data_IF_944739820882
#
_entry.id   IF_944739820882
#
_cell.length_a   1.000
_cell.length_b   1.000
_cell.length_c   1.000
_cell.angle_alpha   90.00
_cell.angle_beta   90.00
_cell.angle_gamma   90.00
#
_symmetry.space_group_name_H-M   'P 1'
#
loop_
_entity.id
_entity.type
_entity.pdbx_description
1 polymer ?
#
# COMPACT_ATOMS: atom_id res chain seq x y z
N UNK A 1 13.91 -9.68 -4.98
CA UNK A 1 15.08 -8.77 -4.30
C UNK A 1 14.90 -7.33 -5.22
N UNK A 2 14.58 -7.60 -6.64
CA UNK A 2 14.68 -5.69 -7.68
C UNK A 2 13.28 -5.39 -7.54
N UNK A 3 12.28 -6.56 -6.86
CA UNK A 3 10.91 -5.58 -6.91
C UNK A 3 11.52 -4.66 -5.79
N UNK A 4 11.36 -4.80 -5.16
CA UNK A 4 11.45 -4.63 -3.39
C UNK A 4 11.74 -2.99 -2.78
N UNK A 5 12.91 -2.45 -3.75
CA UNK A 5 12.78 -1.37 -3.77
C UNK A 5 11.84 -0.27 -4.44
N UNK A 6 11.15 -0.69 -5.38
CA UNK A 6 10.38 -0.05 -6.08
C UNK A 6 9.30 0.25 -5.21
N UNK A 7 8.65 -0.01 -4.23
CA UNK A 7 7.12 0.21 -3.87
C UNK A 7 8.02 1.13 -2.78
N UNK A 8 8.52 1.19 -1.78
CA UNK A 8 9.39 2.56 -1.23
C UNK A 8 9.53 3.42 -1.76
N UNK A 9 10.59 3.33 -2.90
CA UNK A 9 11.05 4.53 -3.31
C UNK A 9 10.08 5.09 -4.36
N UNK A 10 9.01 4.78 -5.15
CA UNK A 10 7.77 5.46 -5.84
C UNK A 10 7.36 6.42 -4.22
N UNK A 11 6.93 5.48 -3.12
CA UNK A 11 6.06 6.49 -2.06
C UNK A 11 6.36 7.46 -1.63
N UNK A 12 7.73 7.25 -1.72
CA UNK A 12 8.53 8.61 -0.58
C UNK A 12 8.88 9.81 -2.00
N UNK A 13 8.93 9.30 -3.77
CA UNK A 13 9.10 10.02 -4.29
C UNK A 13 7.72 11.14 -4.47
N UNK A 14 6.65 10.07 -4.08
CA UNK A 14 5.26 10.92 -4.34
C UNK A 14 5.30 11.89 -3.13
N UNK A 15 5.42 11.17 -1.79
CA UNK A 15 5.62 12.04 -0.69
C UNK A 15 6.55 13.17 -0.58
N UNK A 16 7.53 13.14 -1.62
CA UNK A 16 8.46 14.19 -1.77
C UNK A 16 7.69 15.49 -2.99
N UNK A 17 7.09 15.01 -3.86
CA UNK A 17 6.24 15.86 -5.18
C UNK A 17 5.27 16.24 -4.32
N UNK A 18 4.20 15.56 -3.75
CA UNK A 18 3.07 16.32 -2.85
C UNK A 18 2.69 16.40 -1.70
N UNK A 19 2.78 17.65 -1.15
CA UNK A 19 2.73 17.85 0.52
C UNK A 19 1.35 17.97 0.78
N UNK A 20 0.32 18.23 0.02
CA UNK A 20 -1.16 17.95 -0.16
C UNK A 20 -1.73 16.87 0.03
N UNK A 21 -2.08 16.54 1.35
CA UNK A 21 -2.33 15.10 1.85
C UNK A 21 -3.76 14.77 1.29
N UNK A 22 -4.13 15.63 0.74
CA UNK A 22 -5.69 14.76 -0.56
C UNK A 22 -5.22 15.03 -1.73
N UNK A 23 -3.99 15.19 -2.13
CA UNK A 23 -3.31 14.80 -4.00
C UNK A 23 -2.19 13.98 -3.88
N UNK A 24 -2.03 13.40 -2.34
CA UNK A 24 -1.09 12.17 -2.20
C UNK A 24 -1.71 10.90 -2.28
N UNK A 25 -2.78 10.68 -1.25
CA UNK A 25 -3.73 10.30 -1.51
C UNK A 25 -4.60 9.61 -2.61
N UNK A 26 -4.40 10.66 -3.07
CA UNK A 26 -5.40 9.72 -4.77
C UNK A 26 -3.94 9.37 -5.75
N UNK A 27 -2.69 10.33 -5.83
CA UNK A 27 -1.43 9.31 -6.29
C UNK A 27 -1.31 8.04 -6.05
N UNK A 28 -1.25 7.70 -4.29
CA UNK A 28 -0.94 6.69 -3.77
C UNK A 28 -2.16 5.67 -4.07
N UNK A 29 -3.19 6.13 -4.73
CA UNK A 29 -4.46 5.34 -4.90
C UNK A 29 -4.34 4.85 -6.47
N UNK A 30 -3.75 5.39 -7.46
CA UNK A 30 -3.54 5.12 -8.57
C UNK A 30 -2.56 4.21 -9.12
N UNK A 31 -1.34 4.11 -8.27
CA UNK A 31 0.02 3.62 -7.91
C UNK A 31 -0.21 2.28 -7.40
N UNK A 32 -0.64 1.78 -6.62
CA UNK A 32 -1.52 0.78 -5.52
C UNK A 32 -2.64 -0.06 -6.99
N UNK A 33 -3.62 0.57 -7.33
CA UNK A 33 -4.73 0.13 -8.31
C UNK A 33 -3.97 -0.54 -9.26
N UNK A 34 -3.02 -0.01 -10.15
CA UNK A 34 -2.65 -0.48 -11.45
C UNK A 34 -1.44 -1.74 -10.40
N UNK A 35 -0.99 -2.07 -9.87
CA UNK A 35 -0.91 -3.35 -9.45
C UNK A 35 -2.16 -4.67 -9.27
N UNK A 36 -3.02 -3.81 -8.82
CA UNK A 36 -4.05 -4.67 -8.41
C UNK A 36 -4.72 -4.93 -9.90
N UNK A 37 -4.89 -3.82 -10.95
CA UNK A 37 -5.17 -4.35 -12.12
C UNK A 37 -4.43 -4.90 -13.17
N UNK A 38 -3.11 -4.58 -12.84
CA UNK A 38 -2.04 -5.77 -12.99
C UNK A 38 -2.41 -7.72 -13.25
N UNK A 39 -2.67 -7.89 -11.76
CA UNK A 39 -2.98 -8.73 -10.81
C UNK A 39 -4.25 -9.56 -11.81
N UNK A 40 -5.58 -8.27 -12.30
CA UNK A 40 -6.74 -8.76 -13.19
C UNK A 40 -5.96 -9.01 -14.36
N UNK A 41 -5.37 -8.50 -15.01
CA UNK A 41 -4.89 -8.43 -16.75
C UNK A 41 -3.68 -10.00 -16.68
N UNK A 42 -3.17 -10.28 -15.56
CA UNK A 42 -2.34 -11.39 -15.63
C UNK A 42 -2.79 -12.51 -15.87
N UNK A 43 -3.95 -13.08 -15.24
CA UNK A 43 -4.48 -14.41 -15.32
C UNK A 43 -5.14 -14.60 -16.72
N UNK A 44 -5.36 -13.24 -17.98
CA UNK A 44 -6.21 -13.93 -18.85
C UNK A 44 -4.96 -14.07 -19.62
N UNK A 45 -3.65 -13.71 -20.06
CA UNK A 45 -2.57 -14.76 -20.89
C UNK A 45 -2.60 -15.34 -20.47
N UNK A 46 -2.17 -15.77 -19.24
CA UNK A 46 -1.44 -16.97 -18.47
C UNK A 46 -2.56 -17.99 -19.17
N UNK A 47 -4.05 -18.16 -18.53
CA UNK A 47 -5.16 -18.91 -19.48
C UNK A 47 -5.01 -19.15 -20.95
N UNK A 48 -5.17 -18.18 -21.67
CA UNK A 48 -5.09 -18.04 -23.25
C UNK A 48 -3.65 -19.21 -23.67
N UNK A 49 -2.20 -18.69 -23.03
CA UNK A 49 -1.16 -19.26 -23.73
C UNK A 49 -1.81 -20.92 -23.09
N UNK A 50 -2.36 -21.23 -22.02
CA UNK A 50 -2.04 -22.57 -21.56
C UNK A 50 -2.92 -23.58 -22.80
N UNK A 51 -4.17 -22.79 -22.67
CA UNK A 51 -5.28 -23.25 -24.07
C UNK A 51 -4.60 -23.18 -25.62
N UNK A 52 -3.84 -22.44 -25.80
CA UNK A 52 -3.74 -22.66 -27.39
C UNK A 52 -1.91 -22.48 -27.95
N UNK A 53 -0.88 -22.64 -26.75
CA UNK A 53 0.60 -22.68 -27.08
C UNK A 53 1.10 -23.73 -25.93
N UNK A 54 0.47 -24.38 -25.93
CA UNK A 54 1.17 -25.78 -25.12
C UNK A 54 1.61 -26.33 -26.06
N UNK A 55 3.00 -26.61 -26.41
CA UNK A 55 3.77 -27.51 -27.30
C UNK A 55 4.04 -26.48 -28.29
N UNK A 56 4.02 -25.33 -28.33
CA UNK A 56 4.04 -24.21 -29.29
C UNK A 56 5.88 -24.00 -29.28
N UNK A 57 6.30 -24.59 -30.99
CA UNK A 57 7.82 -24.41 -30.94
C UNK A 57 8.53 -25.54 -29.68
N UNK A 58 8.05 -26.92 -29.56
CA UNK A 58 8.09 -27.55 -28.59
C UNK A 58 8.82 -27.08 -27.13
N UNK A 59 7.82 -25.94 -27.00
CA UNK A 59 8.28 -25.24 -25.39
C UNK A 59 6.91 -25.66 -25.03
N UNK A 60 7.20 -25.60 -23.02
CA UNK A 60 6.03 -25.57 -22.06
C UNK A 60 5.41 -24.16 -22.43
N UNK A 61 3.98 -24.12 -22.38
CA UNK A 61 3.06 -23.06 -22.14
C UNK A 61 3.88 -21.63 -20.92
N UNK A 62 4.51 -22.54 -19.81
CA UNK A 62 4.91 -21.54 -18.93
C UNK A 62 6.26 -21.30 -18.84
N UNK A 63 7.27 -21.62 -20.36
CA UNK A 63 8.20 -20.98 -20.29
C UNK A 63 7.79 -19.61 -21.78
N UNK A 64 6.99 -20.17 -22.40
CA UNK A 64 6.14 -18.83 -23.67
C UNK A 64 5.75 -17.98 -22.82
N UNK A 65 5.18 -17.99 -21.43
CA UNK A 65 4.67 -17.05 -20.52
C UNK A 65 6.02 -15.85 -20.12
N UNK A 66 7.15 -16.14 -20.02
CA UNK A 66 7.96 -15.59 -19.41
C UNK A 66 8.68 -14.69 -20.79
N UNK A 67 8.81 -15.70 -21.64
CA UNK A 67 9.46 -14.83 -22.83
C UNK A 67 8.39 -13.39 -23.07
N UNK A 68 6.82 -13.62 -23.13
CA UNK A 68 6.08 -13.45 -23.78
C UNK A 68 5.99 -11.63 -22.44
N UNK A 69 6.06 -11.74 -21.38
CA UNK A 69 6.20 -11.04 -20.06
C UNK A 69 7.89 -10.38 -20.28
N UNK A 70 8.38 -10.61 -20.73
CA UNK A 70 9.78 -10.26 -20.93
C UNK A 70 10.27 -8.93 -21.92
N UNK A 71 9.48 -9.42 -22.90
CA UNK A 71 9.55 -8.66 -24.41
C UNK A 71 8.27 -7.44 -24.09
N UNK A 72 7.17 -7.68 -23.50
CA UNK A 72 6.26 -6.53 -22.91
C UNK A 72 6.97 -5.86 -21.72
N UNK A 73 7.28 -6.39 -21.17
CA UNK A 73 8.59 -5.47 -19.52
C UNK A 73 9.66 -4.51 -20.36
N UNK A 74 9.81 -5.14 -21.28
CA UNK A 74 11.22 -4.35 -21.46
C UNK A 74 11.52 -2.99 -22.25
N UNK A 75 9.90 -2.73 -23.21
CA UNK A 75 10.08 -1.06 -23.66
C UNK A 75 9.54 -0.12 -22.05
N UNK A 76 8.92 -0.86 -21.01
CA UNK A 76 8.12 -0.47 -19.83
C UNK A 76 9.64 0.26 -19.06
N UNK A 77 10.41 -0.65 -18.61
CA UNK A 77 11.52 -0.21 -18.47
C UNK A 77 12.20 0.80 -18.87
N UNK A 78 12.37 1.11 -20.32
CA UNK A 78 13.01 1.86 -21.23
C UNK A 78 12.35 3.13 -20.89
N UNK A 79 10.75 3.37 -20.95
CA UNK A 79 9.98 4.63 -20.56
C UNK A 79 10.33 4.89 -19.04
N UNK A 80 10.33 3.63 -18.20
CA UNK A 80 10.50 4.20 -16.80
C UNK A 80 11.97 4.60 -16.61
N UNK A 81 13.34 4.60 -17.23
CA UNK A 81 14.58 5.20 -17.18
C UNK A 81 14.24 6.27 -17.36
N UNK A 82 13.73 6.66 -18.76
CA UNK A 82 13.52 7.59 -19.64
C UNK A 82 12.67 8.75 -18.92
N UNK A 83 11.83 8.59 -18.08
CA UNK A 83 10.61 9.48 -18.09
C UNK A 83 10.32 9.90 -16.60
N UNK A 84 10.88 8.85 -15.70
CA UNK A 84 10.68 8.97 -13.92
C UNK A 84 11.63 9.84 -13.37
N UNK A 85 10.67 10.53 -12.48
CA UNK A 85 11.28 11.78 -12.29
C UNK A 85 12.43 11.79 -10.92
N UNK A 86 13.62 12.29 -10.64
CA UNK A 86 14.28 12.35 -9.25
C UNK A 86 13.51 13.45 -8.69
N UNK A 87 13.32 13.06 -7.02
CA UNK A 87 13.49 14.08 -6.00
C UNK A 87 13.07 15.19 -6.59
N UNK A 88 12.45 16.13 -6.35
CA UNK A 88 11.94 17.69 -6.70
C UNK A 88 13.44 18.81 -6.20
N UNK A 89 14.00 17.95 -5.24
CA UNK A 89 15.16 18.84 -4.77
C UNK A 89 16.49 18.43 -5.13
N UNK A 90 16.76 17.27 -5.90
CA UNK A 90 17.72 16.75 -6.24
C UNK A 90 17.99 17.23 -7.92
N UNK A 91 16.93 17.49 -8.50
CA UNK A 91 16.87 17.75 -10.19
C UNK A 91 15.93 17.72 -10.68
N UNK A 92 15.93 18.81 -11.88
CA UNK A 92 14.93 18.93 -12.91
C UNK A 92 14.33 18.26 -13.59
N UNK A 93 13.51 17.43 -13.54
CA UNK A 93 12.83 16.62 -14.95
C UNK A 93 13.26 17.42 -16.34
N UNK A 94 13.61 16.53 -17.31
CA UNK A 94 14.25 16.94 -19.06
C UNK A 94 12.80 17.73 -19.50
N UNK A 95 10.91 16.66 -18.73
CA UNK A 95 10.12 17.52 -19.71
C UNK A 95 9.27 18.59 -18.70
N UNK A 96 9.98 19.22 -17.48
CA UNK A 96 9.66 20.37 -17.27
C UNK A 96 9.90 21.72 -17.67
N UNK A 97 9.17 22.51 -17.59
CA UNK A 97 9.23 24.38 -17.74
C UNK A 97 10.06 24.63 -16.32
N UNK A 98 11.29 25.77 -16.39
CA UNK A 98 12.02 26.10 -15.17
C UNK A 98 10.42 26.87 -14.24
N UNK A 99 9.74 27.08 -15.11
CA UNK A 99 8.60 27.77 -14.19
C UNK A 99 7.99 26.61 -13.10
N UNK A 100 7.45 25.26 -13.85
CA UNK A 100 7.06 24.46 -13.05
C UNK A 100 7.97 23.60 -12.26
N UNK A 101 8.98 23.86 -12.37
CA UNK A 101 9.73 22.86 -11.60
C UNK A 101 10.21 24.43 -10.46
N UNK A 102 10.13 25.35 -10.63
CA UNK A 102 9.95 26.55 -9.11
C UNK A 102 8.78 26.43 -8.33
N UNK A 103 7.28 26.52 -9.07
CA UNK A 103 6.17 26.01 -8.49
C UNK A 103 6.36 24.39 -7.50
N UNK A 104 6.58 23.31 -7.92
CA UNK A 104 7.34 22.28 -7.57
C UNK A 104 8.03 22.46 -6.13
N UNK A 105 9.33 23.38 -6.22
CA UNK A 105 10.26 23.73 -5.11
C UNK A 105 9.28 24.82 -4.10
N UNK A 106 8.73 24.99 -4.68
CA UNK A 106 7.67 26.49 -3.65
C UNK A 106 6.27 25.13 -3.12
N UNK A 107 6.15 24.36 -3.36
CA UNK A 107 4.45 23.12 -2.58
C UNK A 107 5.67 22.30 -1.67
N UNK A 108 6.75 22.12 -1.93
CA UNK A 108 7.78 21.47 -0.76
C UNK A 108 8.14 22.11 0.15
N UNK A 109 7.18 21.58 1.63
CA UNK A 109 7.83 21.56 2.73
C UNK A 109 9.42 21.56 2.97
N UNK A 110 10.33 22.66 3.12
CA UNK A 110 11.71 22.08 2.94
C UNK A 110 11.58 21.33 4.37
N UNK A 111 12.23 20.09 3.99
CA UNK A 111 12.58 18.79 4.84
C UNK A 111 13.62 19.58 5.65
N UNK A 112 13.89 19.53 7.21
CA UNK A 112 15.00 19.78 7.78
C UNK A 112 15.81 18.71 7.58
N UNK A 113 17.08 19.18 6.33
CA UNK A 113 18.14 18.30 5.79
C UNK A 113 19.13 18.00 6.89
N UNK A 114 18.85 16.79 7.99
CA UNK A 114 19.72 16.56 8.62
C UNK A 114 20.53 15.83 7.74
N UNK A 115 22.32 16.29 8.48
CA UNK A 115 23.33 15.02 8.03
C UNK A 115 23.53 13.73 8.13
N UNK A 116 23.43 12.95 7.15
CA UNK A 116 22.94 11.55 7.37
C UNK A 116 23.64 11.59 8.34
N UNK A 117 23.66 10.57 9.68
CA UNK A 117 24.23 10.07 10.65
C UNK A 117 23.40 9.61 11.34
N UNK A 118 24.57 8.51 12.37
CA UNK A 118 23.86 7.39 13.39
C UNK A 118 22.73 8.05 14.45
N UNK A 119 22.69 9.35 14.71
CA UNK A 119 21.63 9.62 14.72
C UNK A 119 20.28 9.75 14.43
N UNK A 120 20.17 9.81 13.12
CA UNK A 120 18.84 9.74 12.36
C UNK A 120 18.46 8.16 13.00
N UNK A 121 19.27 6.87 12.76
CA UNK A 121 18.47 5.99 13.49
C UNK A 121 18.13 5.93 14.69
N UNK A 122 18.80 6.37 16.08
CA UNK A 122 17.99 6.71 17.22
C UNK A 122 17.22 7.47 17.26
N UNK A 123 16.63 8.47 16.54
CA UNK A 123 15.23 9.65 16.49
C UNK A 123 13.96 8.90 15.55
N UNK A 124 14.67 7.63 14.48
CA UNK A 124 13.52 6.73 13.55
C UNK A 124 12.93 5.82 14.94
N UNK A 125 14.29 5.02 15.53
CA UNK A 125 13.95 4.02 16.36
C UNK A 125 13.35 4.33 17.57
N UNK A 126 13.69 5.86 18.05
CA UNK A 126 12.87 6.61 19.50
C UNK A 126 11.20 6.70 19.36
N UNK A 127 11.03 6.81 17.89
CA UNK A 127 10.01 7.23 16.98
C UNK A 127 8.55 6.36 17.24
N UNK A 128 7.63 6.75 17.27
CA UNK A 128 6.77 6.24 17.87
C UNK A 128 6.19 5.61 16.42
N UNK A 129 6.39 6.14 15.13
CA UNK A 129 6.13 6.43 14.17
C UNK A 129 6.10 4.76 13.54
N UNK A 130 7.54 4.62 13.67
CA UNK A 130 8.14 3.40 12.87
C UNK A 130 7.80 2.24 13.62
N UNK A 131 7.25 2.33 15.44
CA UNK A 131 7.15 0.81 15.44
C UNK A 131 5.51 0.78 15.12
N UNK A 132 4.40 1.91 15.56
CA UNK A 132 2.86 1.85 15.15
C UNK A 132 3.00 1.50 13.96
N UNK A 133 3.16 2.49 13.13
CA UNK A 133 2.87 1.83 11.66
C UNK A 133 3.36 0.59 10.79
N UNK A 134 5.01 0.21 11.17
CA UNK A 134 5.56 -1.34 10.85
C UNK A 134 4.57 -2.37 11.54
N UNK A 135 4.10 -2.47 12.91
CA UNK A 135 2.53 -3.36 13.30
C UNK A 135 1.54 -2.84 12.64
N UNK A 136 1.34 -1.32 12.47
CA UNK A 136 -0.33 -1.75 11.54
C UNK A 136 0.22 -2.35 9.82
N UNK A 137 1.08 -2.40 9.52
CA UNK A 137 1.34 -2.80 8.08
C UNK A 137 1.98 -4.27 8.34
N UNK A 138 2.42 -5.19 9.52
CA UNK A 138 2.83 -6.53 9.68
C UNK A 138 0.93 -6.86 10.09
N UNK A 139 0.13 -6.56 10.64
CA UNK A 139 -0.96 -6.94 10.91
C UNK A 139 -1.96 -6.92 9.68
N UNK A 140 -1.55 -5.52 9.00
CA UNK A 140 -2.14 -5.88 7.29
C UNK A 140 -2.07 -6.49 6.77
N UNK A 141 -0.88 -7.32 6.85
CA UNK A 141 -0.16 -8.16 5.80
C UNK A 141 -0.56 -9.61 6.22
N UNK A 142 -1.38 -9.90 7.35
CA UNK A 142 -2.16 -10.92 8.23
C UNK A 142 -3.48 -10.85 7.40
N UNK A 143 -4.48 -10.09 7.84
CA UNK A 143 -5.58 -9.14 7.13
C UNK A 143 -5.57 -9.93 5.46
N UNK A 144 -5.08 -9.44 4.62
CA UNK A 144 -4.70 -9.43 3.25
C UNK A 144 -4.45 -10.91 2.98
N UNK A 145 -4.52 -11.93 4.17
CA UNK A 145 -3.44 -13.53 3.55
C UNK A 145 -4.77 -14.31 2.90
N UNK A 146 -6.09 -14.20 2.98
CA UNK A 146 -7.09 -14.88 2.27
C UNK A 146 -7.00 -14.58 0.60
N UNK A 147 -7.32 -13.06 0.35
CA UNK A 147 -6.45 -12.87 -1.19
C UNK A 147 -5.72 -12.92 -1.57
N UNK A 148 -4.59 -13.01 -1.28
CA UNK A 148 -3.14 -12.96 -1.67
C UNK A 148 -2.30 -14.44 -1.62
N UNK A 149 -3.11 -15.27 -0.74
CA UNK A 149 -2.31 -17.05 -0.66
C UNK A 149 -2.95 -17.94 -1.58
N UNK A 150 -3.83 -17.16 -2.60
CA UNK A 150 -4.77 -17.91 -3.62
C UNK A 150 -5.42 -19.17 -3.16
N UNK A 151 -5.97 -19.07 -1.86
CA UNK A 151 -6.71 -19.39 -1.20
C UNK A 151 -8.04 -20.05 -2.01
N UNK A 152 -8.49 -18.81 -2.70
CA UNK A 152 -9.85 -19.18 -3.18
C UNK A 152 -9.62 -20.37 -4.37
N UNK A 153 -8.50 -20.11 -5.27
CA UNK A 153 -7.71 -20.81 -6.10
C UNK A 153 -7.31 -22.35 -5.59
N UNK A 154 -7.39 -22.42 -4.31
CA UNK A 154 -7.08 -23.83 -3.79
C UNK A 154 -8.64 -24.48 -3.47
N UNK A 155 -9.48 -23.74 -2.92
CA UNK A 155 -10.51 -23.75 -2.39
C UNK A 155 -11.64 -24.46 -4.11
N UNK A 156 -11.07 -23.42 -4.72
CA UNK A 156 -12.16 -24.18 -6.33
C UNK A 156 -11.40 -25.50 -6.89
N UNK A 157 -10.22 -25.58 -6.46
CA UNK A 157 -9.80 -26.67 -6.77
C UNK A 157 -9.90 -28.13 -5.99
N UNK A 158 -10.33 -27.60 -4.38
CA UNK A 158 -11.08 -28.81 -3.90
C UNK A 158 -12.30 -29.49 -4.63
N UNK A 159 -12.65 -28.73 -5.38
CA UNK A 159 -14.57 -28.35 -5.95
C UNK A 159 -14.41 -29.50 -7.26
N UNK A 160 -12.79 -29.34 -7.82
CA UNK A 160 -12.71 -30.00 -9.47
C UNK A 160 -13.27 -29.04 -10.55
N UNK A 161 -13.06 -27.53 -9.79
CA UNK A 161 -13.38 -26.85 -10.92
C UNK A 161 -12.13 -26.32 -11.88
N UNK A 162 -12.67 -26.50 -13.21
CA UNK A 162 -11.71 -26.13 -14.46
C UNK A 162 -10.46 -24.90 -14.29
N UNK A 163 -9.40 -25.25 -14.92
CA UNK A 163 -8.23 -24.41 -14.44
C UNK A 163 -8.45 -22.81 -15.16
N UNK A 164 -9.53 -22.84 -16.17
CA UNK A 164 -10.40 -21.12 -16.92
C UNK A 164 -10.18 -21.02 -15.42
N UNK A 165 -11.32 -21.55 -14.58
CA UNK A 165 -12.42 -21.02 -13.61
C UNK A 165 -11.55 -20.57 -12.58
N UNK A 166 -10.79 -21.36 -12.10
CA UNK A 166 -10.11 -21.11 -11.18
C UNK A 166 -8.82 -19.87 -11.00
N UNK A 167 -8.30 -19.29 -12.55
CA UNK A 167 -7.67 -17.72 -12.84
C UNK A 167 -8.96 -16.91 -12.90
N UNK A 168 -9.58 -17.26 -13.45
CA UNK A 168 -10.98 -15.98 -13.39
C UNK A 168 -11.65 -15.59 -12.58
N UNK A 169 -12.10 -16.38 -11.43
CA UNK A 169 -12.73 -16.19 -10.19
C UNK A 169 -12.26 -15.08 -9.37
N UNK A 170 -11.05 -15.78 -8.98
CA UNK A 170 -10.00 -14.45 -8.12
C UNK A 170 -9.81 -13.39 -8.56
N UNK A 171 -9.93 -13.19 -10.41
CA UNK A 171 -9.93 -11.70 -10.43
C UNK A 171 -11.02 -10.45 -10.43
N UNK A 172 -11.63 -11.16 -9.70
CA UNK A 172 -13.22 -10.46 -9.36
C UNK A 172 -12.66 -9.97 -7.87
N UNK A 173 -11.71 -10.32 -7.16
CA UNK A 173 -11.65 -10.47 -5.76
C UNK A 173 -10.40 -8.71 -6.05
N UNK A 174 -9.48 -9.05 -6.87
CA UNK A 174 -9.04 -7.71 -7.31
C UNK A 174 -9.98 -6.43 -7.97
N UNK A 175 -10.90 -6.87 -8.96
CA UNK A 175 -11.47 -5.52 -8.96
C UNK A 175 -12.46 -5.14 -7.41
N UNK A 176 -13.11 -6.01 -6.82
CA UNK A 176 -13.64 -5.14 -5.66
C UNK A 176 -12.15 -4.38 -4.74
N UNK A 177 -10.79 -5.05 -4.61
CA UNK A 177 -9.64 -4.39 -4.06
C UNK A 177 -10.02 -2.82 -4.86
N UNK A 178 -9.61 -2.98 -6.10
CA UNK A 178 -9.59 -1.80 -6.77
C UNK A 178 -10.29 -0.59 -7.04
N UNK A 179 -11.80 -1.30 -6.67
CA UNK A 179 -12.68 -0.38 -6.54
C UNK A 179 -12.79 0.44 -5.25
N UNK A 180 -12.73 -0.66 -3.82
CA UNK A 180 -13.17 -0.38 -2.50
C UNK A 180 -11.67 0.77 -2.28
N UNK A 181 -10.24 0.47 -3.19
CA UNK A 181 -9.40 1.39 -2.84
C UNK A 181 -9.53 2.84 -3.26
N UNK A 182 -10.37 2.61 -4.67
CA UNK A 182 -10.68 3.61 -4.96
C UNK A 182 -11.61 4.77 -4.50
N UNK A 183 -12.54 4.00 -3.87
CA UNK A 183 -13.88 4.96 -2.98
C UNK A 183 -13.23 4.81 -1.96
N UNK A 184 -12.14 4.35 -0.97
CA UNK A 184 -11.56 5.06 0.07
C UNK A 184 -10.97 6.08 -0.40
N UNK A 185 -9.93 6.05 -1.22
CA UNK A 185 -9.28 7.24 -1.08
C UNK A 185 -10.20 8.63 -2.25
N UNK A 186 -11.47 8.34 -2.34
CA UNK A 186 -11.99 9.38 -2.88
C UNK A 186 -12.89 9.67 -1.26
N UNK A 187 -13.21 9.15 -0.47
CA UNK A 187 -13.50 9.41 0.91
C UNK A 187 -12.57 10.40 1.87
N UNK A 188 -11.45 10.31 1.75
CA UNK A 188 -10.06 10.76 2.20
C UNK A 188 -10.59 12.06 1.87
N UNK A 189 -10.39 12.20 0.51
CA UNK A 189 -10.07 13.53 -0.07
C UNK A 189 -10.88 14.17 0.02
N UNK A 190 -12.50 13.95 0.00
CA UNK A 190 -13.41 14.82 -0.13
C UNK A 190 -14.13 15.25 1.02
N UNK A 191 -14.45 13.55 2.19
CA UNK A 191 -14.95 13.96 3.38
C UNK A 191 -13.70 13.94 4.10
N UNK A 192 -13.03 13.21 4.83
CA UNK A 192 -11.91 13.01 5.05
C UNK A 192 -10.99 14.56 5.53
N UNK A 193 -11.58 15.27 4.32
CA UNK A 193 -10.07 16.52 4.15
C UNK A 193 -8.68 16.50 3.81
N UNK A 194 -8.42 14.95 3.77
CA UNK A 194 -6.59 14.61 3.81
C UNK A 194 -6.46 14.19 5.36
N UNK A 195 -7.00 14.21 6.00
CA UNK A 195 -6.93 14.10 7.77
C UNK A 195 -7.28 12.39 8.51
N UNK A 196 -8.76 12.43 7.53
CA UNK A 196 -9.42 11.48 8.72
C UNK A 196 -9.23 9.76 7.84
N UNK A 197 -7.57 9.52 7.71
CA UNK A 197 -7.25 8.39 7.69
C UNK A 197 -7.68 6.79 8.54
N UNK A 198 -7.60 7.19 9.35
CA UNK A 198 -7.68 6.21 10.93
C UNK A 198 -9.31 5.99 10.39
N UNK A 199 -10.63 6.82 10.37
CA UNK A 199 -11.96 6.78 9.71
C UNK A 199 -11.98 5.44 8.87
N UNK A 200 -11.24 5.18 7.52
CA UNK A 200 -11.18 4.67 6.71
C UNK A 200 -10.66 3.23 7.29
N UNK A 201 -9.47 3.04 7.35
CA UNK A 201 -8.74 2.19 7.96
C UNK A 201 -9.50 1.62 8.96
N UNK A 202 -10.72 2.16 10.19
CA UNK A 202 -11.44 1.63 11.01
C UNK A 202 -12.33 0.94 10.24
N UNK A 203 -13.20 1.75 9.14
CA UNK A 203 -14.08 0.45 8.69
C UNK A 203 -14.24 -0.47 7.60
N UNK A 204 -12.43 -0.03 7.03
CA UNK A 204 -12.03 -1.66 6.80
C UNK A 204 -11.64 -2.51 7.56
N UNK A 205 -11.01 -2.11 8.60
CA UNK A 205 -11.01 -3.43 9.60
C UNK A 205 -12.13 -3.87 10.05
N UNK A 206 -13.24 -3.35 10.08
CA UNK A 206 -14.58 -4.39 10.68
C UNK A 206 -15.04 -5.17 9.22
N UNK A 207 -14.75 -4.76 8.36
CA UNK A 207 -15.79 -5.06 7.09
C UNK A 207 -14.48 -6.58 6.90
N UNK A 208 -13.11 -6.35 6.80
CA UNK A 208 -12.53 -7.40 6.82
C UNK A 208 -13.17 -8.48 7.97
N UNK A 209 -13.24 -7.97 9.24
CA UNK A 209 -13.68 -9.02 10.05
C UNK A 209 -14.61 -10.27 9.47
N UNK A 210 -15.53 -9.50 8.80
CA UNK A 210 -16.91 -10.54 8.08
C UNK A 210 -16.39 -11.75 7.42
N UNK A 211 -15.31 -11.47 6.37
CA UNK A 211 -14.76 -12.55 5.72
C UNK A 211 -14.21 -13.93 6.34
N UNK A 212 -13.46 -13.54 7.41
CA UNK A 212 -12.92 -15.04 8.45
C UNK A 212 -13.91 -15.27 9.09
N UNK A 213 -14.72 -14.75 9.48
CA UNK A 213 -16.30 -15.62 10.23
C UNK A 213 -17.18 -16.17 9.23
N UNK A 214 -17.39 -15.43 7.98
CA UNK A 214 -18.58 -16.21 7.09
C UNK A 214 -17.65 -17.38 6.76
N UNK A 215 -16.14 -17.79 6.40
CA UNK A 215 -15.47 -19.13 5.98
C UNK A 215 -15.57 -20.23 7.12
N UNK A 216 -15.13 -20.05 8.27
CA UNK A 216 -15.57 -20.75 9.57
C UNK A 216 -16.83 -20.98 9.80
N UNK A 217 -17.96 -19.82 9.39
CA UNK A 217 -19.28 -20.26 10.07
C UNK A 217 -19.93 -21.63 8.90
N UNK A 218 -19.96 -21.38 7.01
CA UNK A 218 -20.27 -21.89 6.25
C UNK A 218 -19.06 -22.14 5.21
N UNK A 219 -18.22 -22.95 5.43
CA UNK A 219 -16.94 -23.39 4.84
C UNK A 219 -17.32 -24.12 3.39
N UNK A 220 -18.54 -24.89 3.10
CA UNK A 220 -19.02 -25.71 2.26
C UNK A 220 -20.12 -25.08 1.10
N UNK A 221 -20.20 -23.91 1.70
CA UNK A 221 -21.74 -23.60 0.91
C UNK A 221 -21.06 -22.14 -0.01
N UNK A 222 -21.29 -22.69 -1.05
CA UNK A 222 -20.25 -21.86 -2.22
C UNK A 222 -21.05 -20.27 -2.32
N UNK A 223 -22.03 -20.04 -2.10
CA UNK A 223 -22.26 -18.19 -2.00
C UNK A 223 -21.97 -17.58 -0.93
N UNK A 224 -21.40 -18.35 0.10
CA UNK A 224 -21.04 -17.54 1.58
C UNK A 224 -19.64 -17.19 1.15
N UNK A 225 -18.58 -18.61 0.35
CA UNK A 225 -17.44 -18.71 0.18
C UNK A 225 -17.03 -17.58 -0.68
N UNK A 226 -18.17 -17.29 -1.78
CA UNK A 226 -17.56 -16.09 -2.84
C UNK A 226 -17.44 -14.88 -2.42
N UNK A 227 -18.64 -14.71 -1.50
CA UNK A 227 -19.14 -13.53 -0.32
C UNK A 227 -18.12 -13.20 0.09
N UNK A 228 -17.46 -13.77 1.00
CA UNK A 228 -16.37 -13.96 2.06
C UNK A 228 -15.22 -13.87 1.38
N UNK A 229 -15.09 -14.26 0.33
CA UNK A 229 -13.07 -13.82 -0.64
C UNK A 229 -13.37 -12.77 -1.19
N UNK A 230 -14.37 -12.02 -1.91
CA UNK A 230 -14.96 -10.61 -2.83
C UNK A 230 -15.06 -9.70 -1.46
N UNK A 231 -15.25 -9.90 -0.66
CA UNK A 231 -15.31 -8.65 0.63
C UNK A 231 -13.90 -9.04 1.00
N UNK A 232 -12.79 -10.13 1.36
CA UNK A 232 -11.49 -9.74 1.73
C UNK A 232 -11.21 -8.74 0.39
N UNK A 233 -11.57 -8.75 -0.54
CA UNK A 233 -10.51 -7.80 -0.97
C UNK A 233 -10.68 -6.30 -0.72
N UNK A 234 -11.76 -5.57 -0.14
CA UNK A 234 -11.39 -4.97 0.57
C UNK A 234 -10.78 -4.31 1.38
N UNK A 235 -9.87 -5.64 1.65
CA UNK A 235 -8.62 -5.64 2.50
C UNK A 235 -6.99 -4.98 1.93
N UNK A 236 -7.31 -4.50 0.27
CA UNK A 236 -6.64 -3.64 -0.48
C UNK A 236 -6.56 -2.45 -0.20
N UNK A 237 -7.66 -2.13 0.10
CA UNK A 237 -7.95 -0.50 0.31
C UNK A 237 -6.75 0.15 1.50
N UNK A 238 -6.45 -1.24 2.34
CA UNK A 238 -5.71 -0.59 4.04
C UNK A 238 -4.25 -0.33 3.55
N UNK A 239 -3.70 -0.55 2.50
CA UNK A 239 -2.72 -0.37 2.39
C UNK A 239 -2.24 0.82 1.12
N UNK A 240 -3.08 1.61 0.42
CA UNK A 240 -3.20 2.59 0.13
C UNK A 240 -3.72 3.80 1.07
N UNK A 241 -4.15 3.49 2.32
CA UNK A 241 -4.34 4.47 3.07
C UNK A 241 -3.15 4.73 3.91
N UNK A 242 -2.97 3.43 4.85
CA UNK A 242 -1.60 3.24 5.68
C UNK A 242 -0.58 3.85 5.29
N UNK A 243 -0.29 3.87 4.20
CA UNK A 243 1.15 4.16 3.19
C UNK A 243 0.64 5.92 2.96
N UNK A 244 -0.33 6.33 2.70
CA UNK A 244 -0.71 7.43 2.33
C UNK A 244 -0.43 8.45 3.94
N UNK A 245 -0.98 7.34 5.04
CA UNK A 245 -1.27 8.06 6.18
C UNK A 245 0.17 8.23 6.82
N UNK A 246 0.83 7.19 6.87
CA UNK A 246 2.83 7.18 6.78
C UNK A 246 3.37 8.36 6.57
N UNK A 247 3.37 8.74 5.36
CA UNK A 247 3.66 9.52 4.59
C UNK A 247 3.17 11.25 5.09
N UNK A 248 2.33 11.17 5.52
CA UNK A 248 1.35 12.44 6.05
C UNK A 248 1.97 12.68 7.51
N UNK A 249 1.66 11.55 8.57
CA UNK A 249 2.57 11.93 9.90
C UNK A 249 3.67 11.99 9.57
N UNK A 250 4.47 11.60 8.68
CA UNK A 250 6.12 11.98 8.99
C UNK A 250 6.48 12.85 7.85
N UNK A 251 5.79 13.87 7.64
CA UNK A 251 6.11 14.82 6.64
C UNK A 251 6.87 15.61 6.98
N UNK A 252 7.35 16.02 8.10
CA UNK A 252 7.93 17.04 9.02
C UNK A 252 9.55 16.65 8.64
N UNK A 253 9.84 15.54 8.46
CA UNK A 253 11.10 14.54 8.24
C UNK A 253 11.45 13.67 6.92
N UNK A 254 12.06 13.94 6.25
CA UNK A 254 12.24 13.08 5.02
C UNK A 254 12.94 11.78 5.11
N UNK A 255 13.64 11.50 6.24
CA UNK A 255 14.72 10.95 6.12
C UNK A 255 13.96 9.74 7.04
N UNK A 256 13.51 10.39 8.29
CA UNK A 256 12.55 9.37 9.06
C UNK A 256 11.12 9.07 8.16
N UNK A 257 10.48 9.07 7.23
CA UNK A 257 9.31 8.69 5.87
C UNK A 257 9.93 8.02 5.11
N UNK A 258 11.62 8.18 4.84
CA UNK A 258 11.79 7.11 3.78
C UNK A 258 11.77 6.09 4.70
N UNK A 259 12.85 5.86 5.90
CA UNK A 259 13.02 4.54 6.73
C UNK A 259 11.52 4.24 7.12
N UNK A 260 10.40 4.87 7.36
CA UNK A 260 9.71 4.28 8.30
C UNK A 260 8.52 3.34 6.76
N UNK A 261 8.70 4.63 5.74
CA UNK A 261 8.10 3.72 4.37
C UNK A 261 8.41 2.58 4.02
N UNK A 262 9.74 2.18 4.19
CA UNK A 262 10.27 1.34 3.62
C UNK A 262 10.51 -0.09 4.49
N UNK A 263 10.75 0.28 5.61
CA UNK A 263 10.67 -0.70 6.44
C UNK A 263 9.15 -1.39 7.19
N UNK A 264 7.75 -0.71 6.74
CA UNK A 264 6.80 -0.77 6.63
C UNK A 264 6.76 -2.25 5.63
N UNK A 265 6.95 -2.11 4.16
CA UNK A 265 7.26 -2.93 3.51
C UNK A 265 7.84 -3.98 3.72
N UNK A 266 9.04 -4.42 4.19
CA UNK A 266 10.11 -4.78 4.79
C UNK A 266 9.09 -5.75 6.01
N UNK A 267 8.83 -5.32 7.36
CA UNK A 267 8.40 -5.90 8.01
C UNK A 267 6.72 -6.98 7.64
N UNK A 268 6.08 -6.55 6.52
CA UNK A 268 5.06 -7.08 6.25
C UNK A 268 5.20 -8.28 5.29
N UNK A 269 6.16 -8.23 4.34
CA UNK A 269 6.79 -9.13 3.40
C UNK A 269 7.43 -9.95 4.41
N UNK A 270 8.56 -10.03 5.12
CA UNK A 270 8.77 -10.80 6.87
C UNK A 270 8.03 -11.70 7.21
N UNK A 271 6.52 -11.06 7.53
CA UNK A 271 5.54 -11.44 8.37
C UNK A 271 4.72 -12.65 7.21
N UNK A 272 4.69 -12.11 6.02
CA UNK A 272 4.01 -13.12 4.92
C UNK A 272 4.75 -14.37 4.64
N UNK A 273 6.12 -14.25 4.40
CA UNK A 273 6.93 -15.35 3.88
C UNK A 273 7.08 -16.75 4.70
N UNK A 274 6.55 -16.60 5.75
CA UNK A 274 6.45 -17.88 6.96
C UNK A 274 4.94 -18.01 7.26
N UNK A 275 3.78 -16.90 7.21
CA UNK A 275 2.57 -16.82 7.34
C UNK A 275 1.66 -18.01 7.07
N UNK A 276 1.98 -17.78 5.95
CA UNK A 276 1.33 -18.19 4.37
C UNK A 276 1.75 -20.22 4.29
N UNK A 277 2.63 -20.34 4.74
CA UNK A 277 3.64 -21.86 4.79
C UNK A 277 2.51 -22.87 6.21
N UNK A 278 1.99 -21.76 7.54
CA UNK A 278 1.82 -21.86 8.41
C UNK A 278 0.24 -22.16 8.60
N UNK A 279 -0.64 -20.93 8.11
CA UNK A 279 -1.47 -20.82 8.22
C UNK A 279 -2.75 -21.49 6.94
N UNK A 280 -2.14 -21.53 6.38
CA UNK A 280 -2.72 -21.80 4.48
C UNK A 280 -1.93 -22.70 4.10
N UNK A 281 -1.63 -23.89 4.63
CA UNK A 281 -1.33 -24.92 3.90
C UNK A 281 -1.87 -25.90 3.40
N UNK A 282 -1.83 -26.26 2.20
CA UNK A 282 -2.93 -27.08 1.58
C UNK A 282 -3.72 -28.03 1.73
N UNK A 283 -2.88 -28.83 2.59
CA UNK A 283 -3.84 -30.18 3.78
C UNK A 283 -5.11 -29.68 4.15
N UNK A 284 -5.30 -28.70 4.65
CA UNK A 284 -5.96 -27.76 5.28
C UNK A 284 -7.57 -27.15 5.08
N UNK A 285 -7.73 -27.35 3.33
CA UNK A 285 -8.43 -27.04 2.60
C UNK A 285 -9.48 -28.04 2.79
N UNK A 286 -11.11 -27.39 3.11
CA UNK A 286 -11.52 -26.33 2.35
C UNK A 286 -11.46 -25.22 3.61
N UNK A 287 -11.57 -25.85 4.77
CA UNK A 287 -11.73 -25.11 6.18
C UNK A 287 -11.22 -23.91 6.75
N UNK A 288 -9.53 -24.18 6.12
CA UNK A 288 -8.46 -23.08 7.24
C UNK A 288 -9.07 -23.01 8.44
N UNK A 289 -9.30 -23.01 9.07
CA UNK A 289 -9.86 -22.72 10.02
C UNK A 289 -8.41 -22.16 11.19
N UNK A 290 -7.63 -23.06 10.77
CA UNK A 290 -6.51 -21.71 12.07
C UNK A 290 -6.54 -20.50 11.53
N UNK A 291 -6.22 -20.77 9.70
CA UNK A 291 -6.09 -18.98 9.12
C UNK A 291 -7.13 -18.15 9.42
N UNK A 292 -7.99 -18.71 9.72
CA UNK A 292 -9.67 -17.43 9.76
C UNK A 292 -9.43 -16.96 11.34
N UNK A 293 -9.24 -18.33 12.20
CA UNK A 293 -8.97 -17.72 13.73
C UNK A 293 -7.85 -16.83 13.74
N UNK A 294 -6.85 -16.85 12.59
CA UNK A 294 -5.60 -15.86 13.52
C UNK A 294 -6.03 -14.67 12.31
N UNK A 295 -6.73 -14.51 11.35
CA UNK A 295 -7.35 -13.56 11.03
C UNK A 295 -8.31 -12.72 11.71
N UNK A 296 -9.17 -13.26 12.14
CA UNK A 296 -10.03 -12.58 13.41
C UNK A 296 -9.13 -11.88 14.25
N UNK A 297 -8.07 -12.58 15.19
CA UNK A 297 -7.25 -11.89 16.44
C UNK A 297 -6.39 -10.82 15.45
N UNK A 298 -6.34 -10.91 14.12
CA UNK A 298 -5.75 -10.01 13.85
C UNK A 298 -6.30 -8.50 13.15
N UNK A 299 -7.34 -8.90 12.89
CA UNK A 299 -8.42 -7.44 12.58
C UNK A 299 -8.46 -7.34 13.77
N UNK A 300 -8.60 -7.46 15.22
CA UNK A 300 -8.99 -7.12 16.61
C UNK A 300 -7.57 -6.22 17.13
N UNK A 301 -6.59 -6.90 16.52
CA UNK A 301 -5.29 -5.86 16.77
C UNK A 301 -4.83 -4.93 16.14
N UNK A 302 -5.59 -5.07 14.93
CA UNK A 302 -5.85 -3.47 13.63
C UNK A 302 -6.19 -2.68 14.14
N UNK A 303 -7.59 -2.86 15.14
CA UNK A 303 -8.64 -2.01 15.03
C UNK A 303 -7.98 -1.51 16.69
N UNK A 304 -7.32 -1.80 17.62
CA UNK A 304 -6.43 -1.66 18.19
C UNK A 304 -5.19 -0.62 17.88
N UNK A 305 -4.29 -0.95 16.92
CA UNK A 305 -3.28 -0.26 16.74
C UNK A 305 -3.99 0.83 15.91
N UNK A 306 -4.95 1.15 14.87
CA UNK A 306 -5.27 2.02 14.47
C UNK A 306 -5.44 3.23 14.97
N UNK A 307 -6.27 2.71 16.29
CA UNK A 307 -6.91 3.68 17.29
C UNK A 307 -5.76 4.81 18.27
N UNK A 308 -4.61 3.15 18.55
CA UNK A 308 -3.22 4.12 18.76
C UNK A 308 -2.83 5.11 18.31
N UNK A 309 -2.24 4.76 16.70
CA UNK A 309 -2.17 5.72 16.20
C UNK A 309 -2.82 7.27 15.86
N UNK A 310 -4.28 6.68 15.61
CA UNK A 310 -5.19 8.28 15.85
C UNK A 310 -4.90 8.72 16.99
N UNK A 311 -5.32 8.27 18.29
CA UNK A 311 -4.75 8.57 19.53
C UNK A 311 -3.25 9.57 19.55
N UNK A 312 -2.30 9.84 19.48
CA UNK A 312 -1.36 9.41 18.84
C UNK A 312 -0.77 10.81 17.93
N UNK A 313 -1.34 10.60 17.39
CA UNK A 313 -1.82 12.01 16.38
C UNK A 313 -2.36 12.99 16.61
N UNK A 314 -3.59 12.55 16.58
CA UNK A 314 -4.43 13.71 17.62
C UNK A 314 -3.69 14.52 18.54
N UNK A 315 -2.99 14.14 19.75
CA UNK A 315 -1.85 14.01 20.95
C UNK A 315 -1.04 15.60 20.19
N UNK A 316 -0.03 14.62 18.79
CA UNK A 316 0.79 15.50 18.48
C UNK A 316 0.64 16.38 17.84
N UNK A 317 -1.03 16.65 16.89
CA UNK A 317 -1.64 17.74 16.70
C UNK A 317 -1.52 19.04 17.62
N UNK A 318 -2.43 18.64 18.26
CA UNK A 318 -2.83 19.06 19.74
C UNK A 318 -1.36 19.89 20.16
N UNK A 319 -0.99 19.29 20.47
CA UNK A 319 0.73 19.96 20.99
C UNK A 319 1.31 21.05 19.68
N UNK A 320 1.10 20.24 18.42
CA UNK A 320 1.80 21.61 17.44
C UNK A 320 0.98 22.45 17.72
N UNK A 321 -0.79 22.38 17.80
CA UNK A 321 -1.42 23.48 17.90
C UNK A 321 -1.09 24.73 18.99
N UNK A 322 -0.67 24.03 20.17
CA UNK A 322 -0.61 24.58 21.21
C UNK A 322 0.46 25.79 21.33
N UNK A 323 1.45 24.63 20.59
CA UNK A 323 2.56 25.69 20.11
C UNK A 323 2.60 26.77 19.66
N UNK A 324 1.89 26.75 18.74
CA UNK A 324 1.69 28.01 17.42
C UNK A 324 0.52 29.01 17.87
N UNK A 325 -0.67 28.66 19.61
CA UNK A 325 -1.11 29.64 19.62
C UNK A 325 -0.18 30.57 21.20
N UNK A 326 1.13 29.62 21.41
CA UNK A 326 2.00 30.50 22.30
C UNK A 326 2.92 31.08 22.02
N UNK A 327 2.93 31.42 20.30
CA UNK A 327 4.03 32.22 19.41
C UNK A 327 3.03 33.19 18.77
N UNK A 328 3.41 34.70 19.33
CA UNK A 328 2.49 35.66 18.74
C UNK A 328 2.91 36.16 17.58
N UNK A 329 1.91 35.99 16.76
CA UNK A 329 2.04 37.17 15.15
C UNK A 329 3.19 37.84 15.29
N UNK A 330 3.41 39.03 16.10
CA UNK A 330 4.67 39.81 16.25
C UNK A 330 6.29 39.25 16.04
N UNK A 331 5.96 37.98 16.41
CA UNK A 331 7.23 36.94 16.70
C UNK A 331 7.57 36.46 14.80
N UNK A 332 6.32 36.04 14.42
CA UNK A 332 7.26 35.74 12.80
C UNK A 332 7.54 36.59 11.40
N UNK A 333 7.24 38.17 11.58
CA UNK A 333 7.82 39.35 10.97
C UNK A 333 8.91 39.78 10.90
N UNK A 334 9.81 39.13 11.74
CA UNK A 334 11.47 39.36 11.88
C UNK A 334 12.09 38.57 10.90
N UNK A 335 12.20 37.36 10.19
CA UNK A 335 12.85 36.69 9.50
C UNK A 335 12.40 37.63 7.75
N UNK A 336 12.22 38.61 7.65
CA UNK A 336 12.22 39.11 6.60
C UNK A 336 13.52 39.50 6.10
N UNK A 337 13.92 38.77 4.96
CA UNK A 337 15.18 38.72 4.05
C UNK A 337 15.99 39.75 3.92
N UNK A 338 17.33 40.13 4.38
CA UNK A 338 18.15 41.33 3.93
C UNK A 338 17.91 41.46 2.86
N UNK A 339 17.19 42.53 2.26
CA UNK A 339 17.59 43.29 0.70
C UNK A 339 18.99 43.42 0.66
N UNK A 340 19.41 42.66 -0.58
CA UNK A 340 20.50 43.00 -1.10
C UNK A 340 20.16 44.59 -1.57
N UNK A 341 21.53 45.53 -0.51
CA UNK A 341 21.96 46.21 -1.52
C UNK A 341 22.69 46.46 -2.47
N UNK A 342 22.63 47.12 -3.90
CA UNK A 342 23.57 47.61 -4.22
C UNK A 342 24.29 46.15 -5.82
#
# INVERSE_FOLDING_TARGET
>A
MFESCIFGGVHLILGSYYTNSRDLVLRTFVFTSSGLVGQIFSGVPQAAIHEHMNGWHGLASWRVLFIMDFMCSFPIVIYGFIFFPDAPDIGKPFYFTEEEHAMALERLVKPKHHKFGWDVFARVFGSWHWYLFGMLWIVGAINESFATNSVFALWLQYYDYPIADRNHFPMGVFAVGALSTGAAAYYVKNVGNGRQHWHVSMITAVLVLISPILQIAKPFTKGYVFVAQYLDGVSYAAQTISFSWANVVCADDLQERAIVISSMNMMGNTMNSWWSIVFFAADTAPQFRNGAIALISSAAATIFVVGAIAYLQIRDERRKAGLVCEIDPEDLEVESYPEKKD
#
